data_IF_208965684972
#
_entry.id   IF_208965684972
#
_cell.length_a   1.000
_cell.length_b   1.000
_cell.length_c   1.000
_cell.angle_alpha   90.00
_cell.angle_beta   90.00
_cell.angle_gamma   90.00
#
_symmetry.space_group_name_H-M   'P 1'
#
loop_
_entity.id
_entity.type
_entity.pdbx_description
1 polymer ?
#
# COMPACT_ATOMS: atom_id res chain seq x y z
N UNK A 1 -6.57 0.12 -11.75
CA UNK A 1 -7.41 -0.40 -10.96
C UNK A 1 -7.91 0.75 -10.13
N UNK A 2 -9.20 0.61 -9.51
CA UNK A 2 -10.08 1.59 -8.32
C UNK A 2 -9.88 1.07 -7.73
N UNK A 3 -9.31 1.28 -6.70
CA UNK A 3 -9.20 0.83 -5.37
C UNK A 3 -10.84 0.93 -4.59
N UNK A 4 -11.47 -0.50 -4.30
CA UNK A 4 -13.17 -0.53 -3.71
C UNK A 4 -12.64 0.59 -2.32
N UNK A 5 -13.80 1.04 -2.23
CA UNK A 5 -13.67 1.82 -1.11
C UNK A 5 -14.70 1.13 -0.24
N UNK A 6 -13.14 0.44 0.84
CA UNK A 6 -14.21 0.12 2.51
C UNK A 6 -14.45 1.55 3.40
N UNK A 7 -15.31 1.68 3.92
CA UNK A 7 -15.22 2.68 5.23
C UNK A 7 -15.00 2.39 6.24
N UNK A 8 -14.54 3.18 7.39
CA UNK A 8 -14.99 2.82 8.66
C UNK A 8 -16.54 2.62 8.97
N UNK A 9 -17.55 3.50 8.33
CA UNK A 9 -18.77 2.95 8.72
C UNK A 9 -19.24 1.92 8.43
N UNK A 10 -18.92 1.01 7.62
CA UNK A 10 -18.84 -0.31 7.25
C UNK A 10 -18.54 -1.31 8.30
N UNK A 11 -17.37 -0.66 8.27
CA UNK A 11 -16.61 -1.50 9.65
C UNK A 11 -17.42 -1.33 11.01
N UNK A 12 -18.17 -0.32 11.16
CA UNK A 12 -18.99 -0.17 12.41
C UNK A 12 -20.48 -0.44 12.46
N UNK A 13 -20.83 -0.87 11.31
CA UNK A 13 -22.06 -1.62 10.95
C UNK A 13 -21.80 -2.95 11.42
N UNK A 14 -21.15 -3.77 11.25
CA UNK A 14 -20.41 -4.59 11.41
C UNK A 14 -19.78 -5.72 13.17
N UNK A 15 -18.95 -4.48 13.51
CA UNK A 15 -18.98 -4.61 14.73
C UNK A 15 -18.69 -3.76 15.73
N UNK A 16 -18.92 -4.40 17.23
CA UNK A 16 -19.21 -4.11 18.37
C UNK A 16 -18.18 -2.82 18.18
N UNK A 17 -18.02 -1.99 19.23
CA UNK A 17 -17.38 -0.73 19.61
C UNK A 17 -16.06 -1.17 20.24
N UNK A 18 -16.26 -2.10 21.50
CA UNK A 18 -15.47 -3.15 21.91
C UNK A 18 -14.45 -3.91 20.78
N UNK A 19 -15.05 -4.80 20.01
CA UNK A 19 -14.48 -5.11 18.83
C UNK A 19 -13.46 -4.32 18.20
N UNK A 20 -13.46 -2.95 17.98
CA UNK A 20 -13.15 -2.17 17.03
C UNK A 20 -12.31 -1.44 18.03
N UNK A 21 -12.44 -1.21 18.79
CA UNK A 21 -11.14 -0.36 20.00
C UNK A 21 -9.92 -1.81 20.21
N UNK A 22 -10.35 -2.89 19.87
CA UNK A 22 -9.55 -4.12 20.21
C UNK A 22 -8.37 -3.90 18.87
N UNK A 23 -9.38 -3.92 17.88
CA UNK A 23 -8.86 -4.05 16.25
C UNK A 23 -7.71 -3.09 16.28
N UNK A 24 -7.86 -1.63 16.74
CA UNK A 24 -6.90 -0.93 16.79
C UNK A 24 -5.13 -1.31 16.84
N UNK A 25 -5.10 -1.98 18.27
CA UNK A 25 -3.73 -2.71 18.42
C UNK A 25 -3.32 -3.54 17.59
N UNK A 26 -3.81 -3.86 16.18
CA UNK A 26 -3.68 -5.06 15.29
C UNK A 26 -3.18 -4.20 13.70
N UNK A 27 -3.56 -3.24 13.67
CA UNK A 27 -3.13 -1.95 12.51
C UNK A 27 -1.80 -2.08 12.28
N UNK A 28 -1.18 -2.55 10.95
CA UNK A 28 -0.22 -2.26 10.39
C UNK A 28 0.69 -3.37 11.35
N UNK A 29 0.10 -4.82 12.05
CA UNK A 29 0.76 -5.91 12.31
C UNK A 29 0.39 -6.73 11.69
N UNK A 30 -0.48 -6.36 10.16
CA UNK A 30 -0.53 -7.76 9.14
C UNK A 30 0.57 -7.71 8.27
N UNK A 31 0.88 -8.85 8.18
CA UNK A 31 1.95 -9.18 6.97
C UNK A 31 1.21 -10.75 5.53
N UNK A 32 1.96 -10.97 4.64
CA UNK A 32 1.76 -11.31 3.65
C UNK A 32 0.07 -10.61 3.19
N UNK A 33 -0.61 -9.84 2.92
CA UNK A 33 -1.41 -9.16 2.82
C UNK A 33 -1.43 -9.01 1.28
N UNK A 34 -2.79 -8.68 0.56
CA UNK A 34 -3.16 -9.60 -0.67
C UNK A 34 -4.53 -8.93 -0.61
N UNK A 35 -4.82 -7.96 -1.77
CA UNK A 35 -5.57 -7.92 -2.53
C UNK A 35 -5.97 -8.47 -3.64
N UNK A 36 -7.40 -8.93 -3.82
CA UNK A 36 -7.83 -9.45 -5.66
C UNK A 36 -8.80 -9.32 -5.61
N UNK A 37 -9.14 -8.42 -6.32
CA UNK A 37 -10.70 -7.61 -6.68
C UNK A 37 -11.43 -6.64 -5.25
N UNK A 38 -12.44 -7.94 -5.21
CA UNK A 38 -12.94 -7.40 -3.80
C UNK A 38 -12.30 -7.76 -2.32
N UNK A 39 -11.56 -8.65 -2.48
CA UNK A 39 -11.34 -9.71 -1.50
C UNK A 39 -9.75 -8.74 -0.83
N UNK A 40 -9.79 -8.88 0.41
CA UNK A 40 -8.43 -8.52 1.40
C UNK A 40 -8.10 -9.75 2.22
N UNK A 41 -6.64 -10.57 1.83
CA UNK A 41 -6.53 -11.61 2.34
C UNK A 41 -5.15 -10.77 3.12
N UNK A 42 -5.02 -11.18 4.62
CA UNK A 42 -3.77 -11.30 5.12
C UNK A 42 -3.36 -12.16 6.60
N UNK A 43 -2.41 -12.32 7.11
CA UNK A 43 -1.67 -13.04 7.94
C UNK A 43 -1.41 -12.45 9.36
N UNK A 44 -1.65 -12.32 10.59
CA UNK A 44 -1.35 -11.79 11.69
C UNK A 44 -1.34 -12.79 13.13
N UNK A 45 -0.12 -12.24 13.56
CA UNK A 45 0.30 -13.02 14.81
C UNK A 45 -0.52 -12.38 15.94
N UNK A 46 -1.35 -13.41 16.53
CA UNK A 46 -2.58 -13.22 17.80
C UNK A 46 -2.14 -13.97 19.04
N UNK A 47 -2.96 -14.50 20.31
CA UNK A 47 -2.49 -14.77 21.03
C UNK A 47 -2.30 -16.42 20.99
N UNK A 48 -2.58 -16.92 20.46
CA UNK A 48 -2.87 -18.26 20.02
C UNK A 48 -2.12 -19.29 18.43
N UNK A 49 -1.01 -18.12 18.59
CA UNK A 49 -0.60 -18.42 17.03
C UNK A 49 -0.80 -17.29 15.51
N UNK A 50 -0.90 -17.88 14.58
CA UNK A 50 -0.98 -17.02 13.36
C UNK A 50 -2.43 -17.16 12.65
N UNK A 51 -2.98 -16.01 12.58
CA UNK A 51 -4.34 -16.17 11.74
C UNK A 51 -4.22 -15.66 10.48
N UNK A 52 -5.21 -16.44 9.68
CA UNK A 52 -5.20 -16.24 8.75
C UNK A 52 -6.74 -15.45 8.36
N UNK A 53 -7.01 -14.34 7.65
CA UNK A 53 -7.98 -13.09 7.96
C UNK A 53 -8.28 -13.16 6.68
N UNK A 54 -9.56 -13.16 6.12
CA UNK A 54 -10.21 -12.64 4.73
C UNK A 54 -11.40 -11.70 5.15
N UNK A 55 -11.24 -10.46 4.27
CA UNK A 55 -12.17 -9.66 4.35
C UNK A 55 -13.24 -9.33 2.72
N UNK A 56 -14.51 -9.53 2.35
CA UNK A 56 -15.19 -8.82 1.18
C UNK A 56 -15.59 -7.52 1.52
N UNK A 57 -15.17 -6.60 0.67
CA UNK A 57 -15.16 -5.47 0.88
C UNK A 57 -16.52 -4.90 -0.15
N UNK A 58 -17.20 -5.68 -1.01
CA UNK A 58 -18.21 -4.72 -1.86
C UNK A 58 -20.07 -5.57 -0.91
N UNK A 59 -20.05 -6.38 0.00
CA UNK A 59 -21.00 -6.13 1.01
C UNK A 59 -21.00 -5.58 1.60
N UNK A 60 -22.43 -5.23 2.51
CA UNK A 60 -23.12 -4.64 3.58
C UNK A 60 -24.06 -5.36 4.07
N UNK A 61 -23.89 -6.13 5.33
CA UNK A 61 -22.59 -6.33 5.86
C UNK A 61 -21.37 -7.04 5.47
N UNK A 62 -20.69 -6.85 5.73
CA UNK A 62 -19.24 -7.16 5.50
C UNK A 62 -19.39 -8.95 5.49
N UNK A 63 -18.81 -9.62 4.28
CA UNK A 63 -18.50 -11.21 4.65
C UNK A 63 -16.75 -11.32 4.91
N UNK A 64 -16.40 -12.29 5.84
CA UNK A 64 -15.64 -12.19 6.52
C UNK A 64 -14.92 -13.62 6.63
N UNK A 65 -13.31 -13.77 6.78
CA UNK A 65 -13.43 -15.23 7.26
C UNK A 65 -11.97 -15.27 8.34
N UNK A 66 -11.99 -15.69 9.33
CA UNK A 66 -10.92 -15.69 10.19
C UNK A 66 -10.65 -17.01 10.99
N UNK A 67 -9.40 -17.25 11.30
CA UNK A 67 -9.27 -18.54 11.91
C UNK A 67 -9.40 -18.84 13.21
N UNK A 68 -9.87 -17.45 14.06
CA UNK A 68 -9.56 -17.05 15.70
C UNK A 68 -10.91 -17.74 15.77
N UNK A 69 -10.73 -18.49 17.45
CA UNK A 69 -12.31 -18.66 17.65
C UNK A 69 -13.29 -18.41 17.67
N UNK A 70 -13.28 -16.67 17.55
CA UNK A 70 -14.45 -16.01 17.50
C UNK A 70 -14.81 -15.68 16.49
N UNK A 71 -14.31 -16.20 15.55
CA UNK A 71 -15.32 -15.55 14.35
C UNK A 71 -16.44 -16.70 13.79
N UNK A 72 -16.33 -17.71 14.50
CA UNK A 72 -17.46 -18.31 14.42
C UNK A 72 -18.48 -18.50 14.37
N UNK A 73 -19.08 -17.28 16.02
CA UNK A 73 -19.84 -16.77 16.27
C UNK A 73 -20.19 -15.25 15.83
N UNK A 74 -19.26 -14.41 15.47
CA UNK A 74 -18.83 -13.03 15.30
C UNK A 74 -17.71 -12.03 14.35
N UNK A 75 -18.64 -11.15 13.78
CA UNK A 75 -16.88 -10.58 13.17
C UNK A 75 -16.13 -10.09 14.49
N UNK A 76 -14.62 -10.66 14.03
CA UNK A 76 -13.81 -10.49 14.93
C UNK A 76 -12.96 -9.18 14.83
N UNK A 77 -12.18 -9.13 16.23
CA UNK A 77 -10.90 -8.13 16.11
C UNK A 77 -10.36 -8.26 14.91
N UNK A 78 -9.85 -9.32 14.60
CA UNK A 78 -8.59 -9.55 13.42
C UNK A 78 -9.38 -9.29 11.91
N UNK A 79 -10.74 -9.03 11.83
CA UNK A 79 -11.45 -8.81 10.25
C UNK A 79 -11.20 -7.43 10.76
N UNK A 80 -11.86 -7.19 11.72
CA UNK A 80 -11.98 -5.42 11.67
C UNK A 80 -10.59 -4.40 11.75
N UNK A 81 -9.36 -5.46 11.97
CA UNK A 81 -8.08 -4.66 11.94
C UNK A 81 -7.78 -5.37 10.30
N UNK A 82 -7.94 -6.06 9.45
CA UNK A 82 -7.88 -6.04 8.46
C UNK A 82 -8.36 -4.94 7.61
N UNK A 83 -9.77 -4.96 8.04
CA UNK A 83 -10.79 -3.99 6.92
C UNK A 83 -9.53 -2.28 7.54
N UNK A 84 -9.00 -1.71 8.98
CA UNK A 84 -8.92 -0.58 9.30
C UNK A 84 -7.37 -0.56 8.47
N UNK A 85 -6.91 -1.85 8.68
CA UNK A 85 -5.53 -1.73 7.55
C UNK A 85 -5.24 -1.74 6.37
N UNK A 86 -6.20 -2.00 5.60
CA UNK A 86 -6.82 -1.00 3.96
C UNK A 86 -7.23 -0.04 4.62
N UNK A 87 -7.98 1.11 5.14
CA UNK A 87 -7.81 1.85 5.39
C UNK A 87 -7.26 2.94 5.53
N UNK A 88 -5.95 2.91 6.45
CA UNK A 88 -5.26 3.52 7.15
C UNK A 88 -3.96 3.28 6.23
N UNK A 89 -3.51 1.97 5.96
CA UNK A 89 -2.30 1.71 5.49
C UNK A 89 -2.62 0.43 4.04
N UNK A 90 -3.19 1.06 3.00
CA UNK A 90 -3.39 0.64 1.87
C UNK A 90 -2.23 -0.59 1.10
N UNK A 91 -1.04 0.31 1.32
CA UNK A 91 -0.11 0.23 0.42
C UNK A 91 0.28 -1.11 0.66
N UNK A 92 0.74 -1.79 2.20
CA UNK A 92 1.29 -3.03 2.97
C UNK A 92 0.09 -4.45 1.56
N UNK A 93 -0.94 -4.06 0.70
CA UNK A 93 -1.74 -4.76 0.29
C UNK A 93 -0.75 -5.45 -1.01
N UNK A 94 -0.58 -5.98 -1.54
CA UNK A 94 0.23 -7.08 -2.61
C UNK A 94 -1.29 -6.73 -3.49
N UNK A 95 -1.11 -6.31 -4.88
CA UNK A 95 -2.29 -6.76 -6.40
C UNK A 95 -1.35 -7.46 -7.55
N UNK A 96 -1.86 -8.87 -7.90
CA UNK A 96 -1.26 -9.28 -8.70
C UNK A 96 -1.63 -8.20 -10.20
N UNK A 97 -3.17 -7.34 -10.20
CA UNK A 97 -2.83 -6.69 -10.89
C UNK A 97 -1.94 -5.48 -11.19
N UNK A 98 -1.23 -5.30 -12.38
CA UNK A 98 -0.43 -4.50 -12.41
C UNK A 98 -1.22 -2.79 -12.63
N UNK A 99 -0.66 -1.79 -11.92
CA UNK A 99 -1.21 -0.33 -11.35
C UNK A 99 -1.08 0.19 -12.49
N UNK A 100 -1.67 -0.10 -13.54
CA UNK A 100 -1.94 1.50 -14.57
C UNK A 100 -1.81 3.04 -14.30
N UNK A 101 -0.61 3.21 -14.41
CA UNK A 101 -0.23 4.91 -13.86
C UNK A 101 -1.51 5.32 -14.57
N UNK A 102 -1.86 5.44 -15.63
CA UNK A 102 -2.45 6.16 -16.77
C UNK A 102 -4.35 6.25 -16.08
N UNK A 103 -4.41 4.87 -15.22
CA UNK A 103 -5.49 5.04 -14.38
C UNK A 103 -5.95 5.71 -12.85
N UNK A 104 -4.75 6.34 -12.69
CA UNK A 104 -4.69 7.26 -11.51
C UNK A 104 -5.08 8.25 -11.51
N UNK A 105 -6.41 8.65 -10.75
CA UNK A 105 -7.66 9.65 -10.69
C UNK A 105 -7.02 10.71 -9.47
N UNK A 106 -6.71 9.72 -8.58
CA UNK A 106 -7.20 10.69 -6.85
C UNK A 106 -5.66 10.31 -6.24
N UNK A 107 -5.61 11.56 -5.26
CA UNK A 107 -4.40 12.05 -4.16
C UNK A 107 -3.98 10.22 -3.73
N UNK A 108 -5.16 9.38 -3.55
CA UNK A 108 -4.66 8.28 -2.30
C UNK A 108 -4.36 7.55 -3.65
N UNK A 109 -4.79 6.84 -4.77
CA UNK A 109 -4.49 6.34 -5.57
C UNK A 109 -2.78 6.48 -6.05
N UNK A 110 -2.50 7.91 -6.08
CA UNK A 110 -1.32 7.86 -6.25
C UNK A 110 -0.59 7.68 -4.97
N UNK A 111 -0.66 8.14 -4.34
CA UNK A 111 -0.05 7.61 -2.82
C UNK A 111 0.31 6.35 -2.72
N UNK A 112 -0.96 5.44 -2.95
CA UNK A 112 -0.29 3.95 -3.06
C UNK A 112 0.46 3.43 -4.15
N UNK A 113 0.41 3.79 -5.24
CA UNK A 113 1.64 3.44 -6.18
C UNK A 113 3.04 3.68 -6.07
N UNK A 114 3.10 5.45 -5.35
CA UNK A 114 4.17 6.10 -5.19
C UNK A 114 4.84 4.78 -3.63
N UNK A 115 4.00 4.63 -2.74
CA UNK A 115 4.51 3.58 -1.86
C UNK A 115 4.65 1.81 -2.19
N UNK A 116 3.86 1.69 -3.55
CA UNK A 116 4.04 -0.02 -4.15
C UNK A 116 5.16 -0.01 -4.63
N UNK A 117 5.15 1.40 -5.91
CA UNK A 117 6.88 0.68 -6.93
C UNK A 117 7.65 1.32 -5.94
N UNK A 118 8.85 0.80 -6.99
CA UNK A 118 10.29 1.00 -6.13
C UNK A 118 10.77 1.97 -7.10
N UNK A 119 11.86 3.11 -6.51
CA UNK A 119 12.42 3.86 -7.02
C UNK A 119 13.51 3.52 -8.16
N UNK A 120 14.12 2.41 -8.01
CA UNK A 120 15.03 1.66 -8.66
C UNK A 120 14.35 1.85 -10.10
N UNK A 121 12.68 0.90 -9.70
CA UNK A 121 12.08 1.18 -11.14
C UNK A 121 12.09 2.17 -12.25
N UNK A 122 11.16 3.30 -11.34
CA UNK A 122 11.01 4.72 -12.07
C UNK A 122 12.55 5.01 -12.87
N UNK A 123 13.69 5.10 -11.88
CA UNK A 123 14.98 5.27 -12.22
C UNK A 123 15.49 4.82 -13.58
N UNK A 124 14.81 3.36 -13.53
CA UNK A 124 15.33 2.78 -14.85
C UNK A 124 14.23 2.77 -15.86
N UNK A 125 13.20 3.36 -15.76
CA UNK A 125 12.54 4.12 -16.42
C UNK A 125 12.66 5.26 -17.66
N UNK A 126 13.49 6.10 -16.69
CA UNK A 126 13.82 7.72 -16.47
C UNK A 126 14.71 7.62 -17.47
N UNK A 127 15.64 6.32 -17.41
CA UNK A 127 16.94 6.23 -18.40
C UNK A 127 16.19 5.69 -19.97
N UNK A 128 15.37 5.01 -19.98
CA UNK A 128 14.82 4.65 -21.02
C UNK A 128 14.02 6.03 -21.86
N UNK A 129 13.64 7.06 -21.17
CA UNK A 129 13.34 8.18 -21.80
C UNK A 129 14.83 8.91 -21.70
N UNK A 130 16.34 8.61 -22.23
CA UNK A 130 17.41 9.30 -22.24
C UNK A 130 17.50 10.10 -21.22
N UNK A 131 16.88 9.98 -19.46
CA UNK A 131 16.76 10.86 -18.43
C UNK A 131 17.99 10.32 -17.46
N UNK A 132 19.43 10.84 -17.75
CA UNK A 132 20.43 10.17 -16.90
C UNK A 132 20.11 10.39 -15.00
N UNK A 133 20.81 9.77 -14.24
CA UNK A 133 20.50 9.56 -13.08
C UNK A 133 20.99 10.92 -12.28
N UNK A 134 22.09 11.63 -12.92
CA UNK A 134 22.72 12.81 -13.07
C UNK A 134 22.12 13.91 -12.94
N UNK A 135 21.09 13.84 -13.96
CA UNK A 135 20.09 14.89 -14.41
C UNK A 135 19.03 14.79 -13.51
N UNK A 136 19.21 13.58 -12.68
CA UNK A 136 17.54 13.61 -11.55
C UNK A 136 18.10 14.23 -10.75
N UNK A 137 19.61 13.87 -10.29
CA UNK A 137 20.22 14.69 -9.22
C UNK A 137 20.41 15.87 -9.21
N UNK A 138 20.88 16.39 -9.96
CA UNK A 138 20.60 17.90 -10.16
C UNK A 138 19.82 18.87 -10.38
N UNK A 139 18.58 18.19 -10.80
CA UNK A 139 17.37 19.03 -10.64
C UNK A 139 16.52 18.95 -9.33
N UNK A 140 16.84 17.83 -8.31
CA UNK A 140 16.48 17.11 -7.01
C UNK A 140 17.22 17.91 -6.17
N UNK A 141 18.64 18.41 -6.65
CA UNK A 141 19.38 19.16 -5.77
C UNK A 141 20.09 18.13 -4.89
N UNK A 142 20.20 16.86 -4.75
CA UNK A 142 20.70 15.91 -4.37
C UNK A 142 21.69 15.66 -5.12
N UNK A 143 23.19 15.23 -3.99
CA UNK A 143 23.90 14.10 -4.45
C UNK A 143 24.04 13.39 -5.46
N UNK A 144 24.83 12.91 -5.94
CA UNK A 144 24.45 11.45 -6.84
C UNK A 144 24.84 10.35 -5.76
N UNK A 145 25.72 10.22 -4.96
CA UNK A 145 25.97 9.18 -3.91
C UNK A 145 24.84 8.96 -2.89
N UNK A 146 24.14 10.43 -2.49
CA UNK A 146 23.22 10.35 -1.50
C UNK A 146 21.87 9.73 -2.34
N UNK A 147 21.62 9.89 -3.70
CA UNK A 147 20.83 9.49 -4.63
C UNK A 147 21.06 7.79 -4.92
N UNK A 148 22.14 7.69 -5.00
CA UNK A 148 22.57 6.01 -5.01
C UNK A 148 22.01 5.05 -3.98
N UNK A 149 22.50 6.03 -2.65
CA UNK A 149 22.30 5.65 -1.36
C UNK A 149 20.37 5.12 -0.78
N UNK A 150 19.90 6.29 -1.30
CA UNK A 150 18.09 5.91 -1.07
C UNK A 150 17.52 5.16 -2.30
N UNK A 151 17.71 4.84 -3.60
CA UNK A 151 17.61 4.11 -4.19
C UNK A 151 17.58 2.85 -3.81
N UNK A 152 19.50 2.05 -3.31
CA UNK A 152 19.77 1.16 -2.14
C UNK A 152 18.68 0.47 -1.46
N UNK A 153 18.49 1.83 -0.46
CA UNK A 153 17.42 1.66 1.17
C UNK A 153 16.05 1.22 0.48
N UNK A 154 15.56 2.07 -0.39
CA UNK A 154 14.15 1.88 -0.87
C UNK A 154 14.09 0.32 -1.55
N UNK A 155 15.50 -0.34 -2.51
CA UNK A 155 15.13 -1.56 -2.54
C UNK A 155 15.09 -2.61 -1.38
N UNK A 156 15.76 -2.19 -0.51
CA UNK A 156 15.86 -3.02 0.49
C UNK A 156 14.24 -2.63 1.92
N UNK A 157 13.68 -2.21 1.14
CA UNK A 157 12.37 -1.94 2.36
C UNK A 157 12.64 -0.57 2.81
N UNK A 158 13.66 -0.38 2.99
CA UNK A 158 14.16 1.34 3.67
C UNK A 158 13.48 2.28 3.37
N UNK A 159 12.25 3.12 3.72
CA UNK A 159 12.07 4.39 3.64
C UNK A 159 13.06 5.52 3.74
N UNK A 160 13.25 6.24 2.73
CA UNK A 160 14.21 7.43 3.69
C UNK A 160 12.94 8.55 3.26
N UNK A 161 12.93 9.73 4.05
CA UNK A 161 12.28 10.86 3.46
C UNK A 161 12.03 11.40 2.53
N UNK A 162 12.98 11.41 1.69
CA UNK A 162 13.18 11.92 0.36
C UNK A 162 12.68 10.56 -0.82
N UNK A 163 12.78 9.50 -0.40
CA UNK A 163 12.24 8.05 -1.13
C UNK A 163 10.80 8.53 -1.71
N UNK A 164 9.37 9.19 -1.29
CA UNK A 164 8.32 9.51 -2.25
C UNK A 164 8.66 10.73 -2.91
N UNK A 165 9.01 11.60 -2.82
CA UNK A 165 9.42 12.95 -3.07
C UNK A 165 10.44 12.39 -4.29
N UNK A 166 11.27 11.65 -4.03
CA UNK A 166 12.34 11.03 -5.31
C UNK A 166 11.06 10.55 -6.71
N UNK A 167 10.50 9.78 -6.10
CA UNK A 167 9.62 8.59 -6.83
C UNK A 167 8.23 9.56 -7.62
N UNK A 168 7.82 10.77 -6.76
CA UNK A 168 7.16 11.61 -7.61
C UNK A 168 7.63 12.46 -8.98
N UNK A 169 9.04 12.95 -8.26
CA UNK A 169 9.87 13.64 -9.23
C UNK A 169 10.23 12.66 -10.42
N UNK A 170 10.84 11.48 -10.51
CA UNK A 170 10.36 10.97 -11.91
C UNK A 170 9.57 10.07 -12.25
N UNK A 171 8.34 10.17 -12.03
CA UNK A 171 7.14 9.82 -12.64
C UNK A 171 6.72 11.10 -12.99
N UNK A 172 6.88 12.19 -12.22
CA UNK A 172 6.64 14.29 -13.61
C UNK A 172 7.37 13.98 -15.07
N UNK A 173 8.60 13.41 -14.32
CA UNK A 173 9.74 13.72 -15.72
C UNK A 173 9.13 12.53 -16.61
N UNK A 174 8.48 11.56 -16.23
CA UNK A 174 8.52 10.18 -17.04
C UNK A 174 7.11 10.48 -17.96
N UNK A 175 6.31 10.80 -17.45
CA UNK A 175 4.60 11.58 -17.73
C UNK A 175 4.84 12.63 -18.60
N UNK A 176 5.75 13.52 -18.58
CA UNK A 176 5.98 14.79 -19.10
C UNK A 176 6.53 14.75 -20.17
N UNK A 177 7.38 13.37 -20.39
CA UNK A 177 8.70 13.33 -21.83
C UNK A 177 9.37 14.33 -22.04
N UNK A 178 10.10 14.49 -21.24
CA UNK A 178 10.91 15.83 -20.65
C UNK A 178 12.39 14.89 -21.27
N UNK A 179 12.51 15.68 -22.39
CA UNK A 179 13.91 14.98 -23.34
C UNK A 179 15.56 15.92 -22.65
N UNK A 180 16.38 15.00 -22.63
CA UNK A 180 17.70 15.89 -21.68
C UNK A 180 18.04 16.56 -22.97
N UNK A 181 18.31 17.96 -22.55
CA UNK A 181 18.87 18.44 -23.40
C UNK A 181 20.29 18.38 -24.04
#
# INVERSE_FOLDING_TARGET
MQLLKLTEEQLKNISSGITLQRAENYVGKFYDCEIEGNRLRGKIKGNHGVYNVELIIDSDPLDFKCDCSSSKEMFCKHAAALGLTYIYTPWVFTTEEELDRNKISTTAELQFYLKSVKLKDLVDELKRCCIGVSALADLTGISLQQLSMIIKDDQNGKNHTLTIPLKLSCLYLIERGVEAE
#
